data_IF_467835510190
#
_entry.id   IF_467835510190
#
_cell.length_a   1.000
_cell.length_b   1.000
_cell.length_c   1.000
_cell.angle_alpha   90.00
_cell.angle_beta   90.00
_cell.angle_gamma   90.00
#
_symmetry.space_group_name_H-M   'P 1'
#
loop_
_entity.id
_entity.type
_entity.pdbx_description
1 polymer ?
#
# COMPACT_ATOMS: atom_id res chain seq x y z
N UNK A 1 16.16 0.13 -60.93
CA UNK A 1 16.35 -0.21 -59.85
C UNK A 1 16.01 0.16 -58.31
N UNK A 2 17.02 2.00 -58.47
CA UNK A 2 17.39 2.28 -57.12
C UNK A 2 15.84 3.07 -56.72
N UNK A 3 15.51 3.24 -57.43
CA UNK A 3 14.15 4.18 -57.20
C UNK A 3 12.85 3.64 -56.28
N UNK A 4 12.71 2.02 -56.66
CA UNK A 4 11.93 1.20 -55.80
C UNK A 4 12.07 0.86 -54.51
N UNK A 5 13.26 1.00 -54.43
CA UNK A 5 14.44 0.69 -53.03
C UNK A 5 14.13 1.68 -52.39
N UNK A 6 14.02 3.07 -52.44
CA UNK A 6 14.02 4.42 -51.68
C UNK A 6 12.99 4.28 -51.21
N UNK A 7 11.38 4.29 -52.23
CA UNK A 7 10.34 3.84 -51.66
C UNK A 7 9.80 2.83 -50.74
N UNK A 8 10.33 1.86 -50.53
CA UNK A 8 10.28 1.05 -49.70
C UNK A 8 10.86 0.95 -48.49
N UNK A 9 12.11 1.91 -48.26
CA UNK A 9 12.55 2.28 -47.25
C UNK A 9 11.75 3.43 -46.05
N UNK A 10 11.33 4.24 -47.36
CA UNK A 10 10.49 5.12 -46.75
C UNK A 10 9.23 4.43 -46.27
N UNK A 11 8.85 3.40 -46.22
CA UNK A 11 7.61 2.88 -46.25
C UNK A 11 7.99 2.41 -45.08
N UNK A 12 9.46 1.47 -44.85
CA UNK A 12 9.70 0.38 -43.38
C UNK A 12 10.01 1.59 -42.52
N UNK A 13 10.16 2.73 -42.95
CA UNK A 13 10.56 3.64 -41.82
C UNK A 13 9.65 4.18 -41.27
N UNK A 14 8.12 4.81 -41.79
CA UNK A 14 6.99 5.11 -41.46
C UNK A 14 6.27 3.87 -40.55
N UNK A 15 6.31 2.77 -41.46
CA UNK A 15 5.64 1.57 -40.46
C UNK A 15 6.31 1.39 -38.83
N UNK A 16 7.52 1.31 -38.70
CA UNK A 16 8.99 1.49 -37.52
C UNK A 16 8.16 2.78 -37.16
N UNK A 17 7.98 4.34 -37.24
CA UNK A 17 7.34 5.28 -36.50
C UNK A 17 6.36 5.09 -36.07
N UNK A 18 5.48 4.46 -36.82
CA UNK A 18 4.04 4.27 -36.17
C UNK A 18 3.67 3.35 -35.26
N UNK A 19 4.51 2.02 -35.23
CA UNK A 19 4.49 1.36 -34.63
C UNK A 19 5.49 1.67 -33.20
N UNK A 20 6.44 2.54 -32.67
CA UNK A 20 6.90 3.25 -31.73
C UNK A 20 5.81 4.17 -31.01
N UNK A 21 4.86 4.86 -31.82
CA UNK A 21 4.17 5.78 -31.63
C UNK A 21 3.10 5.07 -30.74
N UNK A 22 2.30 3.71 -31.27
CA UNK A 22 1.29 3.04 -30.88
C UNK A 22 1.91 2.63 -29.14
N UNK A 23 3.00 1.87 -29.09
CA UNK A 23 3.59 1.17 -28.55
C UNK A 23 3.96 2.03 -27.12
N UNK A 24 4.43 3.75 -27.71
CA UNK A 24 4.37 5.03 -26.57
C UNK A 24 2.81 4.85 -25.87
N UNK A 25 1.91 5.38 -26.58
CA UNK A 25 0.25 5.54 -26.58
C UNK A 25 -0.34 4.20 -25.02
N UNK A 26 0.34 3.07 -25.27
CA UNK A 26 -0.10 1.65 -25.33
C UNK A 26 0.91 1.85 -23.90
N UNK A 27 2.02 2.34 -23.25
CA UNK A 27 2.89 2.61 -22.11
C UNK A 27 2.28 3.45 -20.90
N UNK A 28 1.89 4.54 -21.78
CA UNK A 28 1.18 5.49 -20.98
C UNK A 28 -0.53 5.18 -20.68
N UNK A 29 -1.06 4.59 -21.43
CA UNK A 29 -2.50 4.23 -21.11
C UNK A 29 -2.39 2.73 -19.57
N UNK A 30 -1.25 1.95 -20.08
CA UNK A 30 -0.94 0.77 -19.05
C UNK A 30 -0.62 1.90 -17.13
N UNK A 31 0.50 2.75 -17.90
CA UNK A 31 0.96 3.68 -16.69
C UNK A 31 -0.40 4.49 -15.80
N UNK A 32 -1.07 4.75 -16.76
CA UNK A 32 -2.29 5.45 -16.43
C UNK A 32 -3.36 4.61 -15.29
N UNK A 33 -3.71 3.95 -16.37
CA UNK A 33 -4.72 2.64 -15.55
C UNK A 33 -4.23 1.79 -14.35
N UNK A 34 -2.63 1.41 -14.25
CA UNK A 34 -2.39 0.59 -13.04
C UNK A 34 -2.70 1.73 -11.96
N UNK A 35 -1.83 2.93 -12.63
CA UNK A 35 -2.03 4.21 -11.62
C UNK A 35 -3.51 4.24 -10.83
N UNK A 36 -4.09 4.99 -11.97
CA UNK A 36 -5.39 5.41 -11.60
C UNK A 36 -6.32 4.25 -10.84
N UNK A 37 -6.72 2.56 -10.97
CA UNK A 37 -7.10 1.67 -10.43
C UNK A 37 -6.66 1.15 -9.63
N UNK A 38 -4.92 1.49 -8.56
CA UNK A 38 -4.18 1.01 -8.15
C UNK A 38 -5.25 0.02 -6.78
N UNK A 39 -5.64 0.62 -5.83
CA UNK A 39 -6.29 0.36 -4.79
C UNK A 39 -7.24 -0.83 -5.21
N UNK A 40 -7.78 -0.88 -6.51
CA UNK A 40 -8.98 -1.88 -6.68
C UNK A 40 -7.97 -2.98 -7.19
N UNK A 41 -6.75 -2.88 -7.86
CA UNK A 41 -5.74 -3.83 -8.01
C UNK A 41 -4.77 -4.89 -7.02
N UNK A 42 -4.79 -3.51 -5.81
CA UNK A 42 -3.73 -4.28 -4.83
C UNK A 42 -4.87 -5.71 -3.81
N UNK A 43 -6.14 -4.69 -3.79
CA UNK A 43 -7.36 -5.29 -3.66
C UNK A 43 -7.36 -7.03 -3.56
N UNK A 44 -7.20 -7.27 -4.96
CA UNK A 44 -7.37 -8.11 -6.10
C UNK A 44 -6.26 -9.02 -6.11
N UNK A 45 -5.11 -8.41 -5.58
CA UNK A 45 -3.45 -9.32 -5.53
C UNK A 45 -3.95 -10.76 -5.24
N UNK A 46 -3.55 -11.99 -5.59
CA UNK A 46 -3.78 -13.43 -5.10
C UNK A 46 -3.21 -13.34 -3.44
N UNK A 47 -3.56 -13.95 -2.55
CA UNK A 47 -2.86 -13.59 -1.42
C UNK A 47 -3.49 -14.74 -0.31
N UNK A 48 -2.80 -15.37 0.31
CA UNK A 48 -3.11 -16.53 0.94
C UNK A 48 -4.17 -15.46 2.74
N UNK A 49 -5.18 -16.46 2.90
CA UNK A 49 -5.96 -15.98 4.37
C UNK A 49 -5.20 -15.47 5.48
N UNK A 50 -5.47 -13.95 5.78
CA UNK A 50 -4.70 -13.35 6.81
C UNK A 50 -3.43 -12.97 6.83
N UNK A 51 -3.18 -12.47 5.38
CA UNK A 51 -2.16 -11.12 4.68
C UNK A 51 -3.00 -10.09 3.97
N UNK A 52 -2.51 -8.65 4.04
CA UNK A 52 -2.93 -7.44 3.43
C UNK A 52 -1.83 -7.02 2.73
N UNK A 53 -1.90 -7.40 1.66
CA UNK A 53 -1.20 -7.03 0.60
C UNK A 53 -1.38 -5.96 0.28
N UNK A 54 -2.67 -4.97 0.55
CA UNK A 54 -3.64 -3.91 0.10
C UNK A 54 -2.75 -2.59 0.63
N UNK A 55 -2.69 -3.10 2.22
CA UNK A 55 -2.08 -2.51 3.12
C UNK A 55 -0.71 -2.06 2.96
N UNK A 56 0.02 -3.08 2.26
CA UNK A 56 1.81 -2.76 2.10
C UNK A 56 1.55 -2.09 1.37
N UNK A 57 0.86 -2.25 -0.11
CA UNK A 57 0.85 -1.61 -1.35
C UNK A 57 0.53 0.17 -1.43
N UNK A 58 -0.58 0.30 -0.58
CA UNK A 58 -1.40 1.53 0.12
C UNK A 58 0.22 2.23 0.39
N UNK A 59 1.04 1.61 1.66
CA UNK A 59 1.81 2.42 2.30
C UNK A 59 3.31 2.69 1.11
N UNK A 60 3.11 2.01 0.38
CA UNK A 60 4.82 2.14 -0.79
C UNK A 60 4.17 3.25 -1.70
N UNK A 61 3.11 3.62 -1.61
CA UNK A 61 2.82 4.55 -2.77
C UNK A 61 1.74 5.42 -2.46
N UNK A 62 1.81 6.26 -0.96
CA UNK A 62 1.18 6.99 -0.38
C UNK A 62 1.97 8.11 -0.59
N UNK A 63 2.88 8.85 -1.52
CA UNK A 63 2.94 9.36 -2.10
C UNK A 63 3.03 9.73 -3.62
N UNK A 64 2.49 8.50 -4.34
CA UNK A 64 1.97 9.08 -5.98
C UNK A 64 0.65 9.02 -6.12
N UNK A 65 0.13 8.55 -5.45
CA UNK A 65 -1.38 8.16 -5.47
C UNK A 65 -2.84 9.63 -4.57
N UNK A 66 -3.53 9.85 -5.32
CA UNK A 66 -4.81 10.67 -4.71
C UNK A 66 -4.97 10.10 -3.42
N UNK A 67 -4.75 10.68 -2.27
CA UNK A 67 -5.34 10.35 -1.10
C UNK A 67 -6.79 10.88 -0.87
N UNK A 68 -7.55 9.53 -0.21
CA UNK A 68 -9.49 10.46 -0.33
C UNK A 68 -8.98 10.97 1.29
N UNK A 69 -9.73 12.07 1.31
CA UNK A 69 -10.00 12.97 2.80
C UNK A 69 -11.49 11.54 3.57
N UNK A 70 -10.49 11.02 4.24
CA UNK A 70 -11.26 10.46 5.64
C UNK A 70 -11.19 11.05 6.75
N UNK A 71 -12.26 10.91 7.03
CA UNK A 71 -12.75 11.56 9.00
C UNK A 71 -11.92 10.63 9.74
N UNK A 72 -11.21 11.79 10.33
CA UNK A 72 -9.92 10.99 11.62
C UNK A 72 -8.97 9.80 11.20
N UNK A 73 -8.77 10.30 9.83
CA UNK A 73 -7.20 9.74 9.34
C UNK A 73 -7.01 10.74 8.41
N UNK A 74 -5.07 10.59 9.15
CA UNK A 74 -4.17 11.98 8.57
C UNK A 74 -3.30 11.15 7.87
N UNK A 75 -2.52 11.36 6.76
CA UNK A 75 -1.68 10.98 6.46
C UNK A 75 -0.18 11.81 6.51
N UNK A 76 0.82 11.25 6.89
CA UNK A 76 1.97 11.67 6.61
C UNK A 76 3.18 10.88 5.80
N UNK A 77 3.59 12.02 4.91
CA UNK A 77 4.91 11.77 3.60
C UNK A 77 5.65 12.71 4.08
N UNK A 78 6.59 11.82 4.49
CA UNK A 78 8.04 12.43 5.16
C UNK A 78 9.33 11.58 4.24
N UNK A 79 9.52 11.74 3.54
CA UNK A 79 11.29 11.55 2.98
C UNK A 79 11.62 9.55 3.08
N UNK A 80 10.43 9.16 2.70
CA UNK A 80 10.49 7.47 3.08
C UNK A 80 9.73 7.36 4.27
N UNK A 81 9.63 7.86 5.15
CA UNK A 81 8.67 7.82 6.54
C UNK A 81 6.67 7.80 6.06
N UNK A 82 6.28 6.54 5.31
CA UNK A 82 4.97 6.94 4.78
C UNK A 82 4.35 6.59 6.02
N UNK A 83 3.34 7.20 6.53
CA UNK A 83 2.41 6.83 7.83
C UNK A 83 1.53 7.10 7.92
N UNK A 84 0.21 6.21 8.28
CA UNK A 84 -1.22 6.56 8.32
C UNK A 84 -1.70 6.63 9.82
N UNK A 85 -1.75 7.87 10.21
CA UNK A 85 -2.38 7.67 11.59
C UNK A 85 -3.93 7.85 11.99
N UNK A 86 -4.48 7.36 12.82
CA UNK A 86 -6.10 6.98 13.07
C UNK A 86 -6.18 7.97 14.36
N UNK A 87 -6.82 8.90 14.60
CA UNK A 87 -7.81 9.58 15.98
C UNK A 87 -6.21 9.64 16.97
N UNK A 88 -5.37 9.95 16.41
CA UNK A 88 -4.01 10.48 17.09
C UNK A 88 -3.48 8.83 17.78
N UNK A 89 -4.02 7.78 17.80
CA UNK A 89 -3.67 6.60 18.47
C UNK A 89 -3.55 5.40 17.66
N UNK A 90 -3.50 5.46 16.55
CA UNK A 90 -2.93 3.94 16.03
C UNK A 90 -2.39 4.82 14.81
N UNK A 91 -1.16 4.43 14.53
CA UNK A 91 -0.31 5.27 13.30
C UNK A 91 0.05 3.67 12.40
N UNK A 92 0.08 3.93 11.44
CA UNK A 92 0.24 2.57 10.33
C UNK A 92 1.12 3.08 9.91
N UNK A 93 2.60 2.15 10.03
CA UNK A 93 3.77 2.86 9.30
C UNK A 93 4.59 1.35 8.51
N UNK A 94 5.01 2.02 7.01
CA UNK A 94 6.07 1.69 6.16
C UNK A 94 7.66 1.03 7.23
N UNK A 95 7.98 0.23 7.44
CA UNK A 95 9.59 -0.37 7.71
C UNK A 95 10.01 -1.37 6.88
N UNK A 96 11.46 -1.30 6.62
CA UNK A 96 12.23 -2.34 6.13
C UNK A 96 11.93 -3.84 6.01
N UNK A 97 11.11 -3.99 6.79
CA UNK A 97 10.80 -5.78 7.28
C UNK A 97 9.44 -5.75 6.72
N UNK A 98 8.68 -4.99 6.52
CA UNK A 98 7.26 -5.02 6.46
C UNK A 98 5.92 -3.67 6.13
N UNK A 99 5.02 -3.91 7.47
CA UNK A 99 4.49 -2.84 7.87
C UNK A 99 4.20 -3.25 9.59
N UNK A 100 4.04 -2.09 10.77
CA UNK A 100 4.09 -1.85 11.98
C UNK A 100 2.81 -1.08 11.85
N UNK A 101 2.19 -1.56 13.23
CA UNK A 101 0.79 -0.65 13.71
C UNK A 101 1.19 -0.42 15.00
N UNK A 102 1.40 1.05 15.23
CA UNK A 102 1.73 1.33 16.38
C UNK A 102 0.55 2.26 17.49
N UNK A 103 0.14 1.53 18.77
CA UNK A 103 -0.81 1.80 18.73
C UNK A 103 -0.36 2.11 20.85
N UNK A 104 -1.19 3.66 20.83
CA UNK A 104 -0.36 4.29 21.77
C UNK A 104 -1.61 4.94 22.83
N UNK A 105 -2.00 4.37 23.92
CA UNK A 105 -2.88 4.70 24.75
C UNK A 105 -2.49 5.61 25.90
N UNK A 106 -2.82 6.74 26.06
CA UNK A 106 -2.33 7.91 27.15
C UNK A 106 -3.04 7.69 28.37
N UNK A 107 -2.54 7.13 29.71
CA UNK A 107 -3.20 6.99 30.72
C UNK A 107 -4.12 8.33 31.31
N UNK A 108 -4.99 8.45 32.32
CA UNK A 108 -6.59 9.49 32.33
C UNK A 108 -5.45 10.91 32.61
N UNK A 109 -4.00 10.64 33.06
CA UNK A 109 -3.43 11.89 33.68
C UNK A 109 -2.58 12.48 32.72
N UNK A 110 -2.24 12.29 31.02
CA UNK A 110 -1.29 12.62 30.35
C UNK A 110 0.06 12.24 30.67
N UNK A 111 0.04 11.48 32.01
CA UNK A 111 1.50 10.78 32.33
C UNK A 111 1.99 9.91 31.93
N UNK A 112 3.71 10.48 31.38
CA UNK A 112 4.29 9.66 30.63
C UNK A 112 4.30 7.54 31.41
N UNK A 113 4.09 7.86 32.59
CA UNK A 113 4.04 6.42 33.43
C UNK A 113 2.74 5.66 33.19
N UNK A 114 1.94 6.29 32.30
CA UNK A 114 0.29 5.37 32.83
C UNK A 114 0.73 5.31 30.69
N UNK A 115 1.78 5.29 29.86
CA UNK A 115 1.16 5.07 28.51
C UNK A 115 1.52 3.64 28.58
N UNK A 116 0.47 3.09 27.58
CA UNK A 116 0.43 1.74 27.25
C UNK A 116 0.93 2.01 25.50
N UNK A 117 1.91 1.12 25.21
CA UNK A 117 2.29 1.28 23.57
C UNK A 117 2.12 0.03 23.60
N UNK A 118 1.59 -0.35 21.96
CA UNK A 118 1.51 -1.73 21.29
C UNK A 118 1.92 -1.90 20.33
N UNK A 119 2.67 -2.43 19.91
CA UNK A 119 3.37 -2.64 18.27
C UNK A 119 2.92 -3.93 17.67
N UNK A 120 2.25 -4.17 16.30
CA UNK A 120 1.66 -4.97 15.98
C UNK A 120 3.00 -5.31 14.33
N UNK A 121 3.58 -6.07 14.30
CA UNK A 121 4.68 -6.47 13.41
C UNK A 121 3.81 -7.15 12.49
N UNK A 122 3.97 -6.77 10.66
CA UNK A 122 3.42 -7.52 9.67
C UNK A 122 4.85 -7.52 8.56
N UNK A 123 4.94 -8.69 7.66
CA UNK A 123 5.63 -9.06 6.74
C UNK A 123 6.10 -8.12 5.73
N UNK A 124 6.17 -8.23 4.18
CA UNK A 124 6.36 -7.23 3.31
C UNK A 124 4.97 -7.91 2.25
N UNK A 125 4.62 -8.96 3.19
CA UNK A 125 2.93 -9.84 2.28
C UNK A 125 1.84 -9.48 2.77
N UNK A 126 1.90 -8.15 4.33
CA UNK A 126 0.85 -7.94 5.32
C UNK A 126 0.60 -9.41 6.40
N UNK A 127 1.00 -10.07 6.71
CA UNK A 127 0.93 -11.10 7.32
C UNK A 127 1.39 -10.78 8.71
N UNK A 128 0.55 -10.98 9.64
CA UNK A 128 0.76 -10.45 11.23
C UNK A 128 2.00 -12.02 11.46
N UNK A 129 2.93 -11.23 11.88
CA UNK A 129 4.21 -11.65 12.73
C UNK A 129 4.58 -12.29 14.53
N UNK A 130 3.79 -10.70 14.37
CA UNK A 130 4.89 -10.54 16.04
C UNK A 130 4.21 -9.04 16.86
N UNK A 131 3.64 -9.64 18.35
CA UNK A 131 3.18 -8.52 18.85
C UNK A 131 4.19 -8.15 20.12
N UNK A 132 4.57 -6.71 20.30
CA UNK A 132 5.15 -6.65 21.13
C UNK A 132 4.47 -5.17 22.13
N UNK A 133 4.55 -5.23 22.92
CA UNK A 133 3.94 -4.89 24.29
C UNK A 133 4.77 -4.22 25.37
N UNK A 134 4.84 -2.87 25.39
CA UNK A 134 5.29 -2.03 26.56
C UNK A 134 4.40 -1.18 27.75
N UNK A 135 4.83 -2.03 28.57
CA UNK A 135 3.87 -1.11 29.85
C UNK A 135 5.08 0.29 30.56
N UNK A 136 4.77 1.20 30.37
CA UNK A 136 5.42 2.35 31.19
C UNK A 136 5.83 1.97 32.28
N UNK A 137 5.01 1.56 33.43
CA UNK A 137 5.23 1.00 34.50
C UNK A 137 6.02 0.17 34.79
N UNK A 138 5.33 -0.96 34.09
CA UNK A 138 6.48 -2.04 34.78
C UNK A 138 8.15 -2.66 33.47
N UNK A 139 8.56 -1.74 32.67
CA UNK A 139 9.50 -2.01 32.02
C UNK A 139 9.56 -3.58 31.29
N UNK A 140 8.64 -4.01 31.51
CA UNK A 140 8.11 -5.43 30.59
C UNK A 140 8.14 -5.46 29.25
N UNK A 141 8.90 -6.06 28.45
CA UNK A 141 8.53 -5.97 26.79
C UNK A 141 7.94 -7.63 26.96
N UNK A 142 6.95 -7.77 26.16
CA UNK A 142 6.16 -8.94 26.00
C UNK A 142 5.87 -9.21 24.55
N UNK A 143 6.20 -10.45 23.85
CA UNK A 143 6.02 -10.65 22.56
C UNK A 143 5.09 -11.86 22.77
N UNK A 144 4.18 -12.01 21.63
CA UNK A 144 3.59 -12.38 21.57
C UNK A 144 2.99 -13.23 19.91
N UNK A 145 2.55 -14.19 19.74
CA UNK A 145 2.15 -14.50 18.34
C UNK A 145 1.02 -15.14 18.55
N UNK A 146 0.08 -15.16 19.55
CA UNK A 146 -0.94 -15.93 19.41
C UNK A 146 -2.23 -15.61 18.85
N UNK A 147 -3.39 -16.01 18.23
CA UNK A 147 -4.35 -16.25 17.85
C UNK A 147 -5.28 -14.91 17.99
N UNK A 148 -4.82 -14.21 19.39
CA UNK A 148 -5.76 -13.40 20.08
C UNK A 148 -4.77 -12.49 19.43
N UNK A 149 -3.88 -11.83 19.47
CA UNK A 149 -2.85 -11.05 19.14
C UNK A 149 -2.79 -10.66 17.47
N UNK A 150 -3.35 -11.77 16.60
CA UNK A 150 -3.37 -11.88 15.35
C UNK A 150 -5.10 -11.25 15.06
N UNK A 151 -5.88 -11.76 15.68
CA UNK A 151 -7.02 -10.71 15.60
C UNK A 151 -7.10 -9.24 15.85
N UNK A 152 -6.70 -8.71 16.85
CA UNK A 152 -6.45 -7.61 17.51
C UNK A 152 -5.85 -7.12 16.28
N UNK A 153 -4.84 -7.11 15.54
CA UNK A 153 -4.33 -6.80 14.94
C UNK A 153 -4.76 -6.79 13.48
N UNK A 154 -5.99 -7.53 13.08
CA UNK A 154 -6.65 -7.11 11.84
C UNK A 154 -7.76 -6.03 11.88
N UNK A 155 -7.93 -6.35 13.31
CA UNK A 155 -9.50 -5.41 13.88
C UNK A 155 -8.63 -3.44 13.51
N UNK A 156 -7.43 -3.89 13.81
CA UNK A 156 -6.79 -2.41 13.40
C UNK A 156 -6.69 -2.04 12.25
N UNK A 157 -5.88 -3.33 11.48
CA UNK A 157 -5.72 -3.02 10.00
C UNK A 157 -7.36 -2.78 9.39
N UNK A 158 -8.36 -3.18 9.48
CA UNK A 158 -9.63 -2.90 9.18
C UNK A 158 -10.18 -1.63 9.42
N UNK A 159 -9.67 -1.30 10.80
CA UNK A 159 -10.20 0.14 11.02
C UNK A 159 -9.12 1.32 10.56
N UNK A 160 -8.09 1.00 9.74
CA UNK A 160 -7.45 2.18 9.63
C UNK A 160 -7.61 1.90 7.77
N UNK A 161 -7.31 0.76 7.17
CA UNK A 161 -7.07 0.71 6.04
C UNK A 161 -8.44 0.55 5.05
N UNK A 162 -9.58 0.03 5.68
CA UNK A 162 -11.02 -0.65 4.52
C UNK A 162 -11.51 1.44 4.48
N UNK A 163 -11.46 1.96 5.91
CA UNK A 163 -12.21 3.73 4.91
C UNK A 163 -11.32 4.23 3.81
N UNK A 164 -9.84 3.70 4.14
CA UNK A 164 -9.32 4.59 2.75
C UNK A 164 -9.94 3.52 1.57
N UNK A 165 -9.82 2.54 1.26
CA UNK A 165 -10.16 1.68 0.41
C UNK A 165 -11.74 1.93 -0.02
N UNK A 166 -12.40 1.60 0.63
CA UNK A 166 -13.11 2.17 0.15
C UNK A 166 -13.59 3.06 -0.63
N UNK A 167 -12.88 3.93 -0.33
CA UNK A 167 -13.58 5.08 -0.84
C UNK A 167 -12.33 5.35 -2.28
N UNK A 168 -11.69 4.93 -2.31
CA UNK A 168 -10.92 4.76 -3.63
C UNK A 168 -11.22 3.61 -4.37
N UNK A 169 -11.68 2.48 -4.09
CA UNK A 169 -11.95 1.45 -5.35
C UNK A 169 -13.16 1.54 -6.00
N UNK A 170 -11.93 1.84 -7.55
CA UNK A 170 -13.29 2.17 -8.60
C UNK A 170 -12.67 0.61 -9.55
N UNK A 171 -13.61 0.15 -10.31
CA UNK A 171 -13.17 -1.05 -11.18
C UNK A 171 -12.81 -0.52 -12.44
N UNK A 172 -11.89 -0.90 -12.61
CA UNK A 172 -11.31 -0.64 -14.07
C UNK A 172 -12.10 -1.12 -15.25
N UNK A 173 -12.47 -0.14 -16.20
CA UNK A 173 -12.93 -0.77 -17.92
C UNK A 173 -12.10 -2.12 -18.28
N UNK A 174 -10.82 -1.98 -18.32
CA UNK A 174 -9.98 -3.01 -19.03
C UNK A 174 -9.09 -3.01 -17.90
N UNK A 175 -9.17 -4.62 -17.51
CA UNK A 175 -8.70 -5.35 -16.56
C UNK A 175 -7.38 -5.15 -16.79
N UNK A 176 -6.14 -4.88 -16.02
CA UNK A 176 -4.64 -5.20 -16.18
C UNK A 176 -4.27 -6.02 -14.69
N UNK A 177 -5.12 -6.79 -13.94
CA UNK A 177 -4.22 -7.48 -12.86
C UNK A 177 -3.19 -8.22 -12.83
N UNK A 178 -3.35 -8.84 -14.18
CA UNK A 178 -1.86 -9.46 -14.48
C UNK A 178 -0.83 -9.08 -14.68
N UNK A 179 -0.71 -7.54 -15.20
CA UNK A 179 0.45 -6.75 -14.95
C UNK A 179 0.83 -6.03 -13.30
N UNK A 180 -0.47 -6.15 -12.63
CA UNK A 180 0.16 -5.55 -11.23
C UNK A 180 0.46 -6.71 -10.61
N UNK A 181 -0.09 -7.81 -10.84
CA UNK A 181 0.40 -9.04 -9.89
C UNK A 181 2.05 -9.77 -10.52
N UNK A 182 2.55 -8.68 -11.64
CA UNK A 182 4.14 -8.84 -11.47
C UNK A 182 4.90 -7.66 -11.17
N UNK A 183 4.34 -7.22 -10.52
CA UNK A 183 5.38 -5.91 -9.76
C UNK A 183 5.16 -6.42 -8.25
N UNK A 184 3.99 -6.97 -7.75
CA UNK A 184 3.72 -7.16 -6.70
C UNK A 184 3.56 -8.75 -6.36
#
# INVERSE_FOLDING_TARGET
MIKKTKTMIKVWIAILATAIILLGIGAIYIHHNLSTYFIYYAKHIPHTKGTNPEMIVLLENLDTIPLPNVNRIDYEIDNGNNNITKDKYINLILSSEGAEIHFLKYGKENNFKNQLYRTYFFSQSGKFEKYYYQDGLSNKNVYDKSGKSNNQAQEYVDEVINPIVDKMEVKPKVNLQWLFNKKY
#
